data_IF_667173066262
#
_entry.id   IF_667173066262
#
_cell.length_a   1.000
_cell.length_b   1.000
_cell.length_c   1.000
_cell.angle_alpha   90.00
_cell.angle_beta   90.00
_cell.angle_gamma   90.00
#
_symmetry.space_group_name_H-M   'P 1'
#
loop_
_entity.id
_entity.type
_entity.pdbx_description
1 polymer ?
#
# COMPACT_ATOMS: atom_id res chain seq x y z
N UNK A 1 8.89 2.06 22.28
CA UNK A 1 9.48 1.97 23.04
C UNK A 1 10.24 0.08 22.93
N UNK A 2 11.19 -0.14 21.86
CA UNK A 2 11.66 -1.35 21.67
C UNK A 2 12.85 -2.01 23.01
N UNK A 3 12.05 -3.04 22.97
CA UNK A 3 12.72 -3.64 24.32
C UNK A 3 14.12 -4.07 23.74
N UNK A 4 15.38 -3.76 24.91
CA UNK A 4 16.23 -4.25 24.80
C UNK A 4 16.73 -5.97 24.03
N UNK A 5 15.68 -6.70 23.96
CA UNK A 5 15.49 -7.90 24.05
C UNK A 5 14.80 -8.39 21.92
N UNK A 6 14.09 -7.14 21.79
CA UNK A 6 13.96 -6.94 20.10
C UNK A 6 15.15 -7.19 19.24
N UNK A 7 15.16 -8.36 18.49
CA UNK A 7 15.87 -8.67 17.50
C UNK A 7 16.11 -7.19 16.29
N UNK A 8 17.14 -7.05 15.61
CA UNK A 8 16.92 -5.74 15.14
C UNK A 8 16.21 -6.09 13.73
N UNK A 9 16.43 -7.39 13.33
CA UNK A 9 15.93 -7.96 12.19
C UNK A 9 14.29 -7.98 12.24
N UNK A 10 14.27 -7.67 13.12
CA UNK A 10 12.44 -7.96 13.12
C UNK A 10 12.02 -5.70 13.37
N UNK A 11 12.67 -5.36 13.81
CA UNK A 11 12.46 -3.90 13.71
C UNK A 11 12.59 -3.26 11.96
N UNK A 12 13.57 -3.73 11.41
CA UNK A 12 14.00 -3.21 9.96
C UNK A 12 12.85 -3.82 9.01
N UNK A 13 12.22 -5.36 9.24
CA UNK A 13 10.92 -5.53 9.00
C UNK A 13 9.88 -4.98 9.04
N UNK A 14 9.73 -4.34 10.37
CA UNK A 14 8.27 -3.18 10.64
C UNK A 14 8.27 -2.63 10.14
N UNK A 15 9.84 -1.41 9.55
CA UNK A 15 9.66 -0.06 9.15
C UNK A 15 9.40 -0.69 7.97
N UNK A 16 9.74 -1.70 7.16
CA UNK A 16 9.71 -1.72 5.68
C UNK A 16 7.72 -2.00 5.74
N UNK A 17 7.54 -3.04 6.01
CA UNK A 17 6.12 -3.45 5.96
C UNK A 17 5.10 -1.83 6.46
N UNK A 18 5.43 -1.20 7.10
CA UNK A 18 4.58 -0.20 7.67
C UNK A 18 4.77 1.06 6.56
N UNK A 19 6.25 1.12 5.84
CA UNK A 19 6.14 1.59 4.41
C UNK A 19 5.21 1.11 3.10
N UNK A 20 4.82 0.06 2.89
CA UNK A 20 4.04 -0.20 2.04
C UNK A 20 2.48 -0.43 2.33
N UNK A 21 2.38 -0.39 3.81
CA UNK A 21 0.77 -0.37 3.84
C UNK A 21 0.90 1.32 3.85
N UNK A 22 1.32 2.27 4.41
CA UNK A 22 1.14 3.38 4.16
C UNK A 22 1.06 3.90 2.92
N UNK A 23 1.70 2.85 1.64
CA UNK A 23 1.55 3.85 0.38
C UNK A 23 0.40 2.63 -0.45
N UNK A 24 0.02 1.92 0.45
CA UNK A 24 -2.00 1.08 -0.13
C UNK A 24 -2.77 1.93 0.30
N UNK A 25 -2.65 2.37 1.97
CA UNK A 25 -3.39 3.16 2.72
C UNK A 25 -3.70 4.78 1.58
N UNK A 26 -2.45 5.10 1.18
CA UNK A 26 -2.61 6.65 -0.09
C UNK A 26 -3.33 5.91 -1.40
N UNK A 27 -3.09 4.96 -1.76
CA UNK A 27 -4.01 4.15 -2.93
C UNK A 27 -5.47 4.67 -2.55
N UNK A 28 -5.67 3.52 -1.22
CA UNK A 28 -7.24 3.34 -0.53
C UNK A 28 -7.48 5.01 -1.03
N UNK A 29 -7.23 5.92 -0.41
CA UNK A 29 -7.41 7.45 -0.13
C UNK A 29 -7.88 8.13 -1.13
N UNK A 30 -6.73 7.88 -2.50
CA UNK A 30 -7.05 8.22 -3.52
C UNK A 30 -7.94 7.59 -4.96
N UNK A 31 -8.10 6.57 -4.55
CA UNK A 31 -9.17 5.78 -4.75
C UNK A 31 -10.60 5.64 -4.65
N UNK A 32 -10.67 5.75 -3.41
CA UNK A 32 -11.85 6.12 -3.25
C UNK A 32 -12.44 7.72 -3.37
N UNK A 33 -12.08 8.58 -3.17
CA UNK A 33 -12.13 10.61 -2.92
C UNK A 33 -12.03 10.51 -4.64
N UNK A 34 -11.07 9.88 -5.73
CA UNK A 34 -11.79 10.43 -6.41
C UNK A 34 -12.57 9.21 -7.54
N UNK A 35 -13.04 8.44 -7.10
CA UNK A 35 -14.66 7.73 -7.55
C UNK A 35 -15.68 8.33 -6.76
N UNK A 36 -15.48 8.87 -5.58
CA UNK A 36 -16.36 9.74 -5.22
C UNK A 36 -16.87 10.93 -5.94
N UNK A 37 -15.56 11.60 -6.04
CA UNK A 37 -15.92 13.00 -7.00
C UNK A 37 -16.02 12.97 -8.97
N UNK A 38 -15.73 11.49 -8.85
CA UNK A 38 -16.31 11.75 -10.77
C UNK A 38 -17.21 10.85 -11.19
N UNK A 39 -17.92 9.69 -9.73
CA UNK A 39 -18.68 8.76 -9.94
C UNK A 39 -20.07 8.73 -9.07
N UNK A 40 -20.00 9.41 -7.84
CA UNK A 40 -21.25 9.62 -7.05
C UNK A 40 -22.11 10.92 -7.44
N UNK A 41 -22.01 11.67 -7.93
CA UNK A 41 -22.37 13.38 -7.59
C UNK A 41 -23.58 13.63 -9.01
N UNK A 42 -24.18 12.30 -9.31
CA UNK A 42 -25.62 12.32 -10.16
C UNK A 42 -26.35 12.19 -9.16
N UNK A 43 -26.94 12.53 -7.92
CA UNK A 43 -28.01 12.24 -7.18
C UNK A 43 -28.17 13.78 -6.94
N UNK A 44 -29.21 14.14 -6.70
CA UNK A 44 -29.91 15.43 -6.46
C UNK A 44 -29.37 15.55 -4.84
N UNK A 45 -28.42 16.29 -4.43
CA UNK A 45 -27.76 16.40 -3.38
C UNK A 45 -29.01 17.20 -2.28
N UNK A 46 -29.24 16.03 -1.55
CA UNK A 46 -31.01 16.35 -0.50
C UNK A 46 -30.22 17.08 1.05
N UNK A 47 -30.45 18.21 1.38
CA UNK A 47 -29.74 18.84 2.57
C UNK A 47 -30.13 18.28 3.56
N UNK A 48 -28.62 17.86 4.13
CA UNK A 48 -28.25 16.90 5.49
C UNK A 48 -27.39 15.76 4.76
N UNK A 49 -26.72 15.91 3.51
CA UNK A 49 -26.05 14.81 3.26
C UNK A 49 -24.86 15.19 3.09
N UNK A 50 -24.00 13.73 3.52
CA UNK A 50 -22.14 14.69 3.88
C UNK A 50 -21.97 14.89 2.08
N UNK A 51 -23.05 14.69 0.97
CA UNK A 51 -22.32 15.39 -0.42
C UNK A 51 -22.44 16.67 -0.32
N UNK A 52 -23.22 17.34 0.86
CA UNK A 52 -23.90 18.44 1.09
C UNK A 52 -22.46 19.45 1.27
N UNK A 53 -21.94 18.85 2.34
CA UNK A 53 -20.16 19.39 3.20
C UNK A 53 -19.28 19.66 2.44
N UNK A 54 -19.10 19.08 0.86
CA UNK A 54 -18.17 19.59 -0.07
C UNK A 54 -18.74 20.55 -1.00
N UNK A 55 -17.75 21.37 -1.19
CA UNK A 55 -17.81 22.28 -2.18
C UNK A 55 -18.65 21.79 -3.89
N UNK A 56 -19.57 22.72 -4.20
CA UNK A 56 -20.06 22.35 -5.63
C UNK A 56 -19.23 21.79 -6.35
N UNK A 57 -19.28 20.47 -6.94
CA UNK A 57 -18.47 19.43 -7.49
C UNK A 57 -18.55 19.55 -8.92
N UNK A 58 -19.94 20.34 -9.68
CA UNK A 58 -19.88 20.17 -10.81
C UNK A 58 -19.21 20.65 -12.10
N UNK A 59 -18.07 20.64 -11.78
CA UNK A 59 -16.59 20.36 -12.89
C UNK A 59 -16.69 18.93 -12.86
N UNK A 60 -17.17 18.19 -11.73
CA UNK A 60 -16.73 16.65 -12.31
C UNK A 60 -18.07 15.60 -12.47
N UNK A 61 -19.10 16.57 -13.08
CA UNK A 61 -20.53 15.80 -13.38
C UNK A 61 -20.40 15.70 -14.75
N UNK A 62 -19.97 14.30 -14.84
CA UNK A 62 -19.92 14.33 -16.58
C UNK A 62 -21.26 13.18 -17.26
N UNK A 63 -21.48 13.71 -18.32
CA UNK A 63 -22.56 13.13 -19.03
C UNK A 63 -22.87 11.75 -19.52
N UNK A 64 -23.82 11.24 -19.56
CA UNK A 64 -23.41 9.25 -19.94
C UNK A 64 -22.84 9.34 -21.94
N UNK A 65 -23.46 10.28 -22.26
CA UNK A 65 -22.51 10.35 -23.45
C UNK A 65 -21.20 10.59 -23.96
N UNK A 66 -20.59 11.27 -22.38
CA UNK A 66 -19.07 11.68 -22.56
C UNK A 66 -18.15 10.77 -22.00
N UNK A 67 -19.00 9.12 -21.00
CA UNK A 67 -17.98 8.21 -20.40
C UNK A 67 -17.57 7.71 -21.80
N UNK A 68 -15.82 8.22 -21.87
CA UNK A 68 -15.56 6.80 -22.85
C UNK A 68 -15.33 5.42 -21.84
N UNK A 69 -15.55 4.93 -22.90
CA UNK A 69 -15.19 3.41 -22.81
C UNK A 69 -13.62 2.63 -23.00
N UNK A 70 -12.63 3.23 -21.95
CA UNK A 70 -11.17 2.85 -22.52
C UNK A 70 -11.43 1.33 -22.91
N UNK A 71 -11.05 0.52 -23.75
CA UNK A 71 -10.97 -1.00 -24.06
C UNK A 71 -12.32 -1.64 -24.06
N UNK A 72 -13.52 -0.69 -24.63
CA UNK A 72 -14.64 -1.48 -24.88
C UNK A 72 -15.31 -2.33 -23.84
N UNK A 73 -15.19 -2.43 -22.75
CA UNK A 73 -15.11 -3.15 -21.82
C UNK A 73 -16.37 -3.19 -20.76
N UNK A 74 -17.17 -2.01 -21.43
CA UNK A 74 -17.95 -0.92 -20.75
C UNK A 74 -17.60 -0.74 -19.29
N UNK A 75 -16.74 -0.36 -19.18
CA UNK A 75 -16.32 0.35 -17.63
C UNK A 75 -15.55 1.95 -18.07
N UNK A 76 -16.39 2.07 -17.33
CA UNK A 76 -15.87 3.92 -17.80
C UNK A 76 -14.28 4.72 -16.93
N UNK A 77 -14.22 5.26 -18.23
CA UNK A 77 -12.57 5.83 -18.45
C UNK A 77 -12.46 6.18 -16.91
N UNK A 78 -13.06 6.88 -15.65
CA UNK A 78 -12.62 7.35 -14.53
C UNK A 78 -12.34 6.17 -13.76
N UNK A 79 -13.47 4.94 -14.04
CA UNK A 79 -12.70 4.03 -13.08
C UNK A 79 -11.50 3.60 -13.43
N UNK A 80 -10.85 3.32 -14.58
CA UNK A 80 -9.62 2.90 -14.89
C UNK A 80 -8.67 4.21 -14.46
N UNK A 81 -8.48 5.06 -14.65
CA UNK A 81 -8.15 6.93 -14.06
C UNK A 81 -7.75 6.80 -12.74
N UNK A 82 -8.78 6.06 -11.41
CA UNK A 82 -9.52 6.14 -10.32
C UNK A 82 -8.74 5.04 -9.70
N UNK A 83 -8.52 3.98 -10.34
CA UNK A 83 -8.73 2.83 -9.52
C UNK A 83 -7.00 1.73 -9.97
N UNK A 84 -7.02 1.29 -11.44
CA UNK A 84 -6.00 1.09 -12.15
C UNK A 84 -4.54 1.60 -12.39
N UNK A 85 -4.83 3.07 -12.31
CA UNK A 85 -3.52 3.18 -12.19
C UNK A 85 -2.85 3.63 -10.92
N UNK A 86 -3.56 4.03 -9.56
CA UNK A 86 -3.22 3.96 -8.54
C UNK A 86 -2.79 2.57 -7.83
N UNK A 87 -3.39 1.42 -8.39
CA UNK A 87 -2.95 0.03 -7.81
C UNK A 87 -1.45 -0.28 -8.88
N UNK A 88 -1.31 0.21 -10.00
CA UNK A 88 -0.18 -0.26 -10.97
C UNK A 88 1.01 0.75 -10.67
N UNK A 89 0.77 2.11 -10.06
CA UNK A 89 1.81 2.49 -9.00
C UNK A 89 2.14 1.94 -8.06
N UNK A 90 1.47 1.82 -6.73
CA UNK A 90 1.52 0.69 -5.57
C UNK A 90 2.08 -0.48 -5.81
N UNK A 91 1.69 -1.03 -6.73
CA UNK A 91 2.19 -2.43 -7.44
C UNK A 91 3.99 -2.50 -7.90
N UNK A 92 4.53 -1.56 -8.27
CA UNK A 92 5.44 -0.94 -9.13
C UNK A 92 6.46 -0.60 -7.93
N UNK A 93 5.67 -0.06 -7.47
CA UNK A 93 6.40 0.66 -5.92
C UNK A 93 6.74 -0.26 -4.99
N UNK A 94 5.85 -1.19 -4.78
CA UNK A 94 6.02 -2.38 -3.61
C UNK A 94 7.03 -3.54 -4.56
N UNK A 95 6.77 -3.87 -5.52
CA UNK A 95 8.09 -4.36 -6.32
C UNK A 95 9.21 -4.25 -6.36
N UNK A 96 9.44 -2.65 -6.70
CA UNK A 96 10.66 -1.64 -6.59
C UNK A 96 11.41 -1.80 -4.66
N UNK A 97 10.53 -1.75 -4.48
CA UNK A 97 11.01 -1.81 -2.89
C UNK A 97 11.46 -3.14 -2.16
N UNK A 98 10.79 -3.95 -2.72
CA UNK A 98 11.04 -5.41 -2.21
C UNK A 98 12.39 -5.94 -3.27
N UNK A 99 12.49 -5.23 -4.41
CA UNK A 99 13.97 -6.09 -5.08
C UNK A 99 15.12 -5.01 -5.27
N UNK A 100 14.98 -3.50 -4.51
CA UNK A 100 15.95 -2.94 -4.73
C UNK A 100 16.37 -2.49 -3.10
N UNK A 101 15.02 -2.76 -2.10
CA UNK A 101 15.70 -2.22 -1.11
C UNK A 101 15.58 -2.97 0.08
N UNK A 102 14.82 -4.04 0.43
CA UNK A 102 14.66 -5.59 0.74
C UNK A 102 16.23 -6.27 0.82
N UNK A 103 17.11 -5.51 1.84
CA UNK A 103 18.28 -6.59 1.61
C UNK A 103 18.19 -8.57 2.39
N UNK A 104 18.11 -9.24 1.64
CA UNK A 104 18.57 -10.45 2.68
C UNK A 104 19.71 -9.98 3.33
N UNK A 105 19.40 -10.58 4.37
CA UNK A 105 20.27 -10.67 5.66
C UNK A 105 21.25 -11.74 5.46
N UNK A 106 22.58 -11.35 5.52
CA UNK A 106 23.27 -12.68 5.31
C UNK A 106 22.86 -13.73 6.68
N UNK A 107 22.69 -14.32 6.27
CA UNK A 107 22.39 -15.78 6.91
C UNK A 107 23.42 -15.49 8.09
N UNK A 108 23.67 -15.93 9.78
CA UNK A 108 24.58 -16.14 10.31
C UNK A 108 25.38 -17.41 10.18
N UNK A 109 26.28 -17.19 9.62
CA UNK A 109 26.88 -18.25 9.06
C UNK A 109 27.20 -18.79 10.65
N UNK A 110 26.87 -20.12 9.89
CA UNK A 110 26.61 -21.24 11.28
C UNK A 110 27.75 -20.94 12.60
N UNK A 111 27.53 -20.38 13.75
CA UNK A 111 28.20 -19.79 14.51
C UNK A 111 28.44 -21.08 15.34
N UNK A 112 29.04 -21.94 15.03
CA UNK A 112 29.63 -23.17 15.75
C UNK A 112 28.91 -23.66 16.29
N UNK A 113 27.90 -24.92 16.13
CA UNK A 113 27.73 -25.98 17.01
C UNK A 113 28.95 -26.71 18.13
N UNK A 114 30.37 -26.18 17.89
CA UNK A 114 31.39 -26.15 18.58
C UNK A 114 31.36 -25.88 19.66
N UNK A 115 30.52 -24.91 20.60
CA UNK A 115 30.62 -24.21 21.56
C UNK A 115 29.75 -25.39 22.82
N UNK A 116 29.52 -26.87 22.24
CA UNK A 116 29.54 -27.71 23.43
C UNK A 116 29.91 -29.25 23.19
N UNK A 117 31.33 -28.68 22.44
CA UNK A 117 32.21 -30.04 22.20
C UNK A 117 33.63 -29.86 22.93
N UNK A 118 34.46 -30.11 23.89
CA UNK A 118 35.50 -29.93 24.34
C UNK A 118 35.72 -28.81 25.41
N UNK A 119 35.24 -29.21 26.54
CA UNK A 119 36.00 -28.92 28.16
C UNK A 119 36.46 -30.38 28.40
N UNK A 120 38.11 -30.36 28.21
CA UNK A 120 38.57 -31.25 28.20
C UNK A 120 39.35 -31.41 29.81
N UNK A 121 39.21 -30.50 30.61
CA UNK A 121 40.07 -29.48 31.62
C UNK A 121 39.50 -30.23 32.90
N UNK A 122 37.84 -30.88 33.17
CA UNK A 122 37.28 -31.74 33.76
C UNK A 122 37.99 -32.83 33.95
N UNK A 123 38.82 -33.62 33.54
CA UNK A 123 39.29 -34.72 33.94
C UNK A 123 40.68 -35.11 34.16
N UNK A 124 40.88 -34.88 35.31
CA UNK A 124 42.52 -34.62 35.51
C UNK A 124 43.17 -34.65 37.32
#
# INVERSE_FOLDING_TARGET
MADPDDDPVYLDSRREALVILLAWLACMIWTVSYCYVNGYTRHDRVAGEVSALVPDLGRFDRTPDSLGTPFGLGIPDWALWGIVVPWVACVGFSAWLCFAYMKDDPEPMDRGEDEHMVDPARGA
#
